data_IF_970138297024
#
_entry.id   IF_970138297024
#
_cell.length_a   1.000
_cell.length_b   1.000
_cell.length_c   1.000
_cell.angle_alpha   90.00
_cell.angle_beta   90.00
_cell.angle_gamma   90.00
#
_symmetry.space_group_name_H-M   'P 1'
#
loop_
_entity.id
_entity.type
_entity.pdbx_description
1 polymer ?
#
# COMPACT_ATOMS: atom_id res chain seq x y z
N UNK A 1 40.45 34.26 11.61
CA UNK A 1 39.91 34.14 10.04
C UNK A 1 38.20 33.74 9.82
N UNK A 2 37.00 34.80 9.98
CA UNK A 2 36.08 34.62 9.97
C UNK A 2 35.41 34.46 8.94
N UNK A 3 35.05 33.33 8.37
CA UNK A 3 34.42 32.89 6.79
C UNK A 3 32.82 32.66 6.62
N UNK A 4 32.39 33.87 6.70
CA UNK A 4 30.93 34.36 7.16
C UNK A 4 30.49 34.19 5.29
N UNK A 5 29.86 33.35 4.84
CA UNK A 5 28.76 32.71 3.59
C UNK A 5 27.50 32.97 3.93
N UNK A 6 27.37 34.06 3.77
CA UNK A 6 25.79 34.71 3.08
C UNK A 6 25.03 34.73 1.86
N UNK A 7 24.48 34.28 1.73
CA UNK A 7 23.44 34.38 0.43
C UNK A 7 23.21 32.62 -0.02
N UNK A 8 22.04 32.41 -0.29
CA UNK A 8 21.16 32.57 -1.29
C UNK A 8 19.53 31.74 -0.26
N UNK A 9 18.77 32.67 0.34
CA UNK A 9 17.49 32.17 0.85
C UNK A 9 16.98 31.98 -0.74
N UNK A 10 16.30 30.86 -1.47
CA UNK A 10 15.42 30.69 -1.96
C UNK A 10 13.79 30.03 -1.54
N UNK A 11 13.27 31.62 -1.62
CA UNK A 11 11.85 31.46 -1.23
C UNK A 11 11.23 31.17 -2.26
N UNK A 12 10.61 29.50 -1.57
CA UNK A 12 9.97 29.03 -2.40
C UNK A 12 8.17 29.45 -2.84
N UNK A 13 8.16 30.19 -3.72
CA UNK A 13 6.68 30.56 -3.46
C UNK A 13 5.78 29.97 -2.92
N UNK A 14 4.63 30.25 -2.16
CA UNK A 14 3.76 29.75 -1.75
C UNK A 14 2.61 29.10 -2.36
N UNK A 15 2.40 27.90 -2.81
CA UNK A 15 1.77 27.19 -3.56
C UNK A 15 0.33 27.10 -2.56
N UNK A 16 -0.22 28.82 -3.08
CA UNK A 16 -1.89 28.12 -2.44
C UNK A 16 -2.41 27.36 -2.76
N UNK A 17 -2.85 26.00 -2.33
CA UNK A 17 -3.60 24.90 -2.30
C UNK A 17 -5.45 25.92 -1.75
N UNK A 18 -5.87 26.86 -2.70
CA UNK A 18 -7.10 27.13 -2.08
C UNK A 18 -8.10 26.93 -3.53
N UNK A 19 -8.37 25.92 -4.18
CA UNK A 19 -9.63 25.87 -4.85
C UNK A 19 -10.01 24.40 -4.89
N UNK A 20 -10.51 23.86 -4.43
CA UNK A 20 -12.09 23.94 -4.65
C UNK A 20 -13.04 22.91 -3.54
N UNK A 21 -13.57 23.91 -2.26
CA UNK A 21 -14.44 23.00 -1.54
C UNK A 21 -15.76 23.33 -2.04
N UNK A 22 -16.01 22.83 -3.23
CA UNK A 22 -17.54 23.30 -4.04
C UNK A 22 -17.88 21.75 -4.81
N UNK A 23 -17.55 20.18 -4.21
CA UNK A 23 -18.51 19.04 -4.97
C UNK A 23 -18.88 18.88 -3.74
N UNK A 24 -19.73 19.17 -3.41
CA UNK A 24 -21.32 18.84 -2.29
C UNK A 24 -22.34 17.87 -3.62
N UNK A 25 -21.93 16.68 -3.04
CA UNK A 25 -23.42 15.73 -3.71
C UNK A 25 -23.56 14.74 -2.46
N UNK A 26 -23.40 14.08 -1.24
CA UNK A 26 -24.00 13.32 -0.51
C UNK A 26 -22.74 12.88 0.45
N UNK A 27 -22.04 13.56 1.35
CA UNK A 27 -21.43 13.72 2.62
C UNK A 27 -20.24 12.47 2.49
N UNK A 28 -19.82 12.24 1.81
CA UNK A 28 -18.50 11.12 1.94
C UNK A 28 -17.20 11.84 1.34
N UNK A 29 -16.45 11.23 1.71
CA UNK A 29 -14.75 11.27 1.38
C UNK A 29 -14.35 11.09 0.01
N UNK A 30 -13.93 12.04 -0.79
CA UNK A 30 -13.62 12.03 -2.08
C UNK A 30 -12.83 10.70 -2.76
N UNK A 31 -12.48 10.88 -3.94
CA UNK A 31 -11.28 9.71 -4.17
C UNK A 31 -10.10 9.93 -4.25
N UNK A 32 -9.87 11.68 -4.53
CA UNK A 32 -8.55 12.03 -4.03
C UNK A 32 -8.06 11.68 -2.45
N UNK A 33 -8.81 11.99 -1.61
CA UNK A 33 -8.87 11.72 0.04
C UNK A 33 -8.69 10.33 0.60
N UNK A 34 -9.62 9.35 -0.26
CA UNK A 34 -9.52 8.21 -0.17
C UNK A 34 -8.37 7.42 -0.50
N UNK A 35 -7.66 7.88 -1.76
CA UNK A 35 -6.10 7.49 -1.99
C UNK A 35 -5.21 7.85 -1.77
N UNK A 36 -4.86 9.19 -1.29
CA UNK A 36 -4.28 9.89 0.18
C UNK A 36 -3.77 9.05 1.27
N UNK A 37 -4.56 8.58 1.75
CA UNK A 37 -4.86 8.08 2.71
C UNK A 37 -4.23 6.36 3.05
N UNK A 38 -4.22 5.86 1.55
CA UNK A 38 -3.81 4.51 1.44
C UNK A 38 -2.06 5.00 1.32
N UNK A 39 -2.03 5.80 0.26
CA UNK A 39 -0.80 5.95 0.03
C UNK A 39 0.47 6.43 1.53
N UNK A 40 -0.31 6.97 2.61
CA UNK A 40 0.23 7.21 3.61
C UNK A 40 0.54 6.04 4.21
N UNK A 41 -0.10 4.85 4.12
CA UNK A 41 0.19 3.86 4.89
C UNK A 41 1.17 2.61 4.14
N UNK A 42 1.26 2.96 2.77
CA UNK A 42 2.55 2.24 1.64
C UNK A 42 3.60 2.74 2.58
N UNK A 43 3.86 3.80 2.35
CA UNK A 43 4.71 4.83 3.07
C UNK A 43 5.44 4.26 4.54
N UNK A 44 4.29 4.44 5.24
CA UNK A 44 4.78 3.44 6.79
C UNK A 44 5.14 2.14 6.90
N UNK A 45 4.72 1.83 5.90
CA UNK A 45 4.91 -0.24 5.93
C UNK A 45 5.91 -0.34 4.97
N UNK A 46 6.54 0.28 4.21
CA UNK A 46 7.48 0.32 3.32
C UNK A 46 9.13 -0.68 3.68
N UNK A 47 9.06 -0.19 4.93
CA UNK A 47 10.35 -1.33 5.54
C UNK A 47 9.48 -3.20 5.86
N UNK A 48 8.59 -3.12 6.12
CA UNK A 48 7.89 -4.37 6.33
C UNK A 48 7.83 -4.91 4.79
N UNK A 49 7.09 -4.74 3.92
CA UNK A 49 7.45 -4.78 2.35
C UNK A 49 8.61 -5.19 1.90
N UNK A 50 9.85 -4.60 2.62
CA UNK A 50 11.24 -4.53 1.77
C UNK A 50 11.85 -5.49 2.45
N UNK A 51 11.66 -6.13 4.11
CA UNK A 51 11.79 -7.49 5.18
C UNK A 51 11.04 -8.50 4.51
N UNK A 52 9.78 -8.67 4.46
CA UNK A 52 9.17 -9.83 3.21
C UNK A 52 9.83 -9.87 2.26
N UNK A 53 10.65 -9.23 1.18
CA UNK A 53 11.01 -9.45 0.07
C UNK A 53 12.42 -9.82 0.39
N UNK A 54 13.17 -9.64 1.67
CA UNK A 54 14.12 -10.27 1.16
C UNK A 54 14.24 -11.60 2.40
N UNK A 55 13.08 -11.96 3.21
CA UNK A 55 13.31 -13.28 4.10
C UNK A 55 12.28 -14.39 3.25
N UNK A 56 11.64 -13.50 1.99
CA UNK A 56 10.84 -14.42 1.34
C UNK A 56 11.68 -16.18 0.74
N UNK A 57 13.08 -15.81 0.66
CA UNK A 57 14.08 -17.03 -0.29
C UNK A 57 14.25 -17.59 1.23
N UNK A 58 14.74 -16.85 2.35
CA UNK A 58 15.27 -17.69 2.95
C UNK A 58 14.80 -18.20 4.28
N UNK A 59 13.26 -16.75 5.11
CA UNK A 59 12.70 -17.29 5.79
C UNK A 59 11.00 -17.29 5.79
N UNK A 60 10.37 -17.94 4.22
CA UNK A 60 9.31 -17.72 4.14
C UNK A 60 8.26 -17.46 5.05
N UNK A 61 8.34 -18.48 6.16
CA UNK A 61 7.51 -17.65 7.49
C UNK A 61 7.56 -16.25 8.24
N UNK A 62 8.40 -16.13 8.05
CA UNK A 62 8.99 -14.14 8.79
C UNK A 62 8.73 -13.43 7.42
N UNK A 63 8.71 -13.72 6.11
CA UNK A 63 8.02 -13.19 4.96
C UNK A 63 6.54 -13.02 5.02
N UNK A 64 6.09 -13.89 5.83
CA UNK A 64 4.59 -14.10 6.26
C UNK A 64 4.06 -13.36 6.78
N UNK A 65 4.34 -13.47 7.93
CA UNK A 65 3.98 -12.40 9.36
C UNK A 65 4.61 -10.86 8.52
N UNK A 66 5.47 -10.94 7.87
CA UNK A 66 5.53 -9.25 7.39
C UNK A 66 4.55 -8.92 6.56
N UNK A 67 4.20 -9.72 5.55
CA UNK A 67 3.08 -9.66 4.87
C UNK A 67 1.61 -9.01 5.83
N UNK A 68 1.58 -10.34 6.46
CA UNK A 68 0.42 -10.41 7.20
C UNK A 68 0.35 -8.86 8.32
N UNK A 69 1.57 -8.45 8.63
CA UNK A 69 1.37 -7.14 9.51
C UNK A 69 0.91 -5.95 8.16
N UNK A 70 1.81 -5.85 7.31
CA UNK A 70 1.38 -4.63 5.95
C UNK A 70 -0.16 -5.08 5.98
N UNK A 71 -0.62 -6.18 5.67
CA UNK A 71 -2.17 -6.26 5.38
C UNK A 71 -2.94 -5.66 6.60
N UNK A 72 -2.71 -6.20 7.72
CA UNK A 72 -3.09 -5.35 8.77
C UNK A 72 -3.78 -4.11 8.84
N UNK A 73 -2.19 -3.27 8.81
CA UNK A 73 -2.12 -1.81 8.40
C UNK A 73 -3.02 -1.27 7.62
N UNK A 74 -3.07 -2.00 6.29
CA UNK A 74 -3.80 -1.61 4.95
C UNK A 74 -5.68 -2.23 5.61
N UNK A 75 -5.59 -2.89 5.78
CA UNK A 75 -6.87 -3.43 6.57
C UNK A 75 -7.80 -2.28 7.32
N UNK A 76 -6.77 -1.71 8.44
CA UNK A 76 -7.42 -0.64 9.17
C UNK A 76 -7.51 0.99 8.04
N UNK A 77 -6.67 0.88 7.20
CA UNK A 77 -6.82 1.78 6.27
C UNK A 77 -8.00 1.38 5.83
N UNK A 78 -8.43 0.73 4.95
CA UNK A 78 -9.74 0.22 4.56
C UNK A 78 -10.47 0.59 5.09
N UNK A 79 -10.83 0.31 6.29
CA UNK A 79 -11.62 0.03 7.22
C UNK A 79 -12.51 1.45 7.51
N UNK A 80 -11.49 2.68 6.85
CA UNK A 80 -11.72 4.02 7.59
C UNK A 80 -12.16 4.86 6.18
N UNK A 81 -11.50 4.12 5.02
CA UNK A 81 -11.84 4.45 3.25
C UNK A 81 -14.25 4.88 3.29
N UNK A 82 -14.31 6.06 3.28
CA UNK A 82 -15.77 6.34 2.92
C UNK A 82 -16.13 5.75 1.36
N UNK A 83 -15.28 6.43 0.26
CA UNK A 83 -15.10 6.25 -0.82
C UNK A 83 -15.51 4.87 -1.72
N UNK A 84 -16.53 4.44 -1.94
CA UNK A 84 -17.38 2.92 -1.67
C UNK A 84 -15.97 2.54 -3.15
N UNK A 85 -15.67 3.32 -4.23
CA UNK A 85 -15.17 2.84 -5.39
C UNK A 85 -13.59 2.33 -4.86
N UNK A 86 -13.00 3.03 -3.98
CA UNK A 86 -11.46 2.83 -3.82
C UNK A 86 -11.52 2.50 -2.82
N UNK A 87 -12.38 1.67 -1.58
CA UNK A 87 -12.95 1.01 -0.25
C UNK A 87 -12.58 -0.47 -1.08
N UNK A 88 -13.66 -0.68 -2.03
CA UNK A 88 -13.69 -1.86 -3.01
C UNK A 88 -12.48 -2.54 -3.69
N UNK A 89 -11.79 -1.57 -4.49
CA UNK A 89 -10.65 -1.99 -4.74
C UNK A 89 -9.45 -2.02 -3.76
N UNK A 90 -9.39 -1.06 -2.08
CA UNK A 90 -8.67 -1.78 -1.40
C UNK A 90 -8.68 -3.01 -0.69
N UNK A 91 -9.97 -3.13 -0.57
CA UNK A 91 -10.23 -4.14 -0.12
C UNK A 91 -9.53 -5.36 -0.61
N UNK A 92 -9.84 -5.49 -2.33
CA UNK A 92 -8.93 -6.39 -3.26
C UNK A 92 -7.57 -6.88 -2.44
N UNK A 93 -7.04 -5.57 -2.70
CA UNK A 93 -5.67 -5.62 -2.09
C UNK A 93 -5.55 -6.49 -1.08
N UNK A 94 -6.42 -5.66 -0.21
CA UNK A 94 -6.06 -6.84 1.01
C UNK A 94 -6.51 -8.37 1.34
N UNK A 95 -7.55 -8.63 0.68
CA UNK A 95 -7.57 -10.04 0.52
C UNK A 95 -6.47 -10.67 -0.68
N UNK A 96 -6.32 -9.83 -1.90
CA UNK A 96 -5.00 -10.34 -2.14
C UNK A 96 -3.23 -10.71 -1.34
N UNK A 97 -3.19 -9.73 -0.47
CA UNK A 97 -2.61 -9.92 0.66
C UNK A 97 -2.39 -11.03 1.84
N UNK A 98 -3.67 -11.33 1.47
CA UNK A 98 -4.51 -12.80 3.00
C UNK A 98 -3.92 -13.69 1.92
N UNK A 99 -4.15 -14.23 0.77
CA UNK A 99 -3.95 -15.30 -0.37
C UNK A 99 -2.46 -15.35 -0.18
N UNK A 100 -1.40 -14.13 -0.38
CA UNK A 100 0.05 -14.22 -0.68
C UNK A 100 0.65 -14.20 0.86
N UNK A 101 0.20 -14.23 1.54
CA UNK A 101 0.58 -14.91 2.97
C UNK A 101 0.31 -15.78 3.46
N UNK A 102 -1.13 -16.21 3.16
CA UNK A 102 -1.53 -18.02 3.20
C UNK A 102 -0.42 -18.93 2.10
N UNK A 103 -0.69 -18.34 1.06
CA UNK A 103 0.78 -19.29 0.24
C UNK A 103 1.82 -19.30 0.76
N UNK A 104 2.39 -18.23 1.30
CA UNK A 104 4.30 -18.31 1.79
C UNK A 104 3.64 -19.13 2.66
N UNK A 105 2.45 -19.48 3.95
CA UNK A 105 2.78 -20.01 5.33
C UNK A 105 2.30 -21.77 4.81
N UNK A 106 1.21 -21.91 3.93
CA UNK A 106 1.27 -23.23 3.02
C UNK A 106 2.58 -23.92 2.84
N UNK A 107 3.47 -23.23 2.21
CA UNK A 107 4.56 -23.28 1.51
C UNK A 107 5.93 -23.47 2.64
N UNK A 108 5.36 -23.11 3.90
CA UNK A 108 6.26 -23.54 5.02
C UNK A 108 5.81 -24.60 5.82
N UNK A 109 5.04 -24.79 6.07
CA UNK A 109 4.20 -26.01 6.25
C UNK A 109 4.32 -27.26 5.37
N UNK A 110 4.46 -27.43 4.54
CA UNK A 110 4.78 -28.42 3.31
C UNK A 110 6.28 -28.16 2.40
N UNK A 111 7.48 -27.98 3.12
CA UNK A 111 8.30 -28.55 2.47
C UNK A 111 9.11 -29.40 1.46
N UNK A 112 8.45 -29.86 1.04
CA UNK A 112 8.96 -31.13 0.20
C UNK A 112 7.40 -31.06 -0.79
N UNK A 113 6.41 -29.57 -1.14
CA UNK A 113 5.75 -29.41 -2.06
C UNK A 113 6.48 -28.34 -2.79
N UNK A 114 6.75 -29.07 -3.82
CA UNK A 114 7.57 -28.10 -4.94
C UNK A 114 6.53 -27.41 -6.21
N UNK A 115 5.27 -27.45 -5.66
CA UNK A 115 4.75 -26.70 -6.64
C UNK A 115 4.96 -25.28 -5.80
N UNK A 116 4.89 -24.38 -6.81
CA UNK A 116 5.19 -23.31 -6.64
C UNK A 116 3.66 -22.52 -7.40
N UNK A 117 3.05 -22.91 -8.19
CA UNK A 117 1.50 -22.19 -9.16
C UNK A 117 0.86 -21.54 -8.11
N UNK A 118 0.43 -21.69 -6.56
CA UNK A 118 -0.17 -21.68 -5.94
C UNK A 118 0.63 -20.19 -5.80
N UNK A 119 1.39 -20.09 -4.84
CA UNK A 119 2.26 -19.21 -4.96
C UNK A 119 2.76 -17.57 -5.66
N UNK A 120 2.81 -18.03 -7.07
CA UNK A 120 2.93 -17.14 -7.92
C UNK A 120 2.10 -16.70 -8.11
N UNK A 121 0.99 -17.53 -8.45
CA UNK A 121 -0.56 -16.69 -9.13
C UNK A 121 -1.13 -15.65 -7.43
N UNK A 122 -0.81 -16.28 -6.52
CA UNK A 122 -1.17 -15.22 -4.94
C UNK A 122 -0.61 -13.81 -5.78
N UNK A 123 1.00 -14.50 -5.71
CA UNK A 123 1.67 -12.96 -6.01
C UNK A 123 1.27 -12.12 -7.27
N UNK A 124 1.08 -12.81 -8.46
CA UNK A 124 -0.09 -12.22 -9.48
C UNK A 124 -1.19 -11.69 -9.22
N UNK A 125 -2.07 -12.10 -8.20
CA UNK A 125 -3.46 -11.27 -7.99
C UNK A 125 -2.81 -9.99 -7.02
N UNK A 126 -1.87 -10.46 -5.60
CA UNK A 126 -1.74 -9.22 -5.36
C UNK A 126 -0.84 -7.94 -6.40
N UNK A 127 -0.24 -7.94 -7.28
CA UNK A 127 0.51 -7.29 -8.10
C UNK A 127 -0.79 -6.61 -8.94
N UNK A 128 -1.91 -7.26 -9.19
CA UNK A 128 -3.04 -6.88 -10.34
C UNK A 128 -3.85 -6.14 -9.20
N UNK A 129 -3.84 -6.54 -8.29
CA UNK A 129 -5.19 -5.92 -7.10
C UNK A 129 -4.12 -4.31 -7.21
N UNK A 130 -3.05 -4.19 -6.70
CA UNK A 130 -2.46 -2.90 -6.57
C UNK A 130 -2.79 -2.05 -7.45
N UNK A 131 -2.17 -2.76 -8.89
CA UNK A 131 -2.57 -1.80 -10.72
C UNK A 131 -3.80 -1.45 -10.57
N UNK A 132 -5.09 -2.40 -10.11
CA UNK A 132 -6.13 -2.07 -10.21
C UNK A 132 -6.79 -0.50 -9.44
N UNK A 133 -5.87 -0.81 -7.99
CA UNK A 133 -6.02 0.15 -7.62
C UNK A 133 -5.44 1.36 -7.70
N UNK A 134 -4.14 1.23 -8.46
CA UNK A 134 -3.48 2.97 -8.85
C UNK A 134 -4.25 3.05 -9.82
N UNK A 135 -4.65 2.46 -10.74
CA UNK A 135 -5.45 2.89 -11.81
C UNK A 135 -6.95 3.68 -10.93
N UNK A 136 -7.56 3.35 -10.05
CA UNK A 136 -8.72 3.48 -9.44
C UNK A 136 -8.28 5.18 -8.93
N UNK A 137 -7.00 5.24 -8.09
CA UNK A 137 -6.51 6.57 -7.86
C UNK A 137 -5.92 7.11 -8.58
N UNK A 138 -5.85 6.88 -9.83
CA UNK A 138 -5.02 7.80 -10.92
C UNK A 138 -5.73 8.95 -11.73
N UNK A 139 -7.21 8.34 -11.83
CA UNK A 139 -8.40 8.79 -12.39
C UNK A 139 -9.05 10.11 -11.28
N UNK A 140 -8.85 10.13 -9.69
CA UNK A 140 -9.14 10.56 -8.40
C UNK A 140 -8.77 11.76 -8.72
#
# INVERSE_FOLDING_TARGET
MVSTRRLTVAALSVATLSIALLAGCAGGQSKAEACASLKSVTEKTNSELSSASSDIATDPSKAADAIDTFKGEWQKATDKIQNADVKKSAQKAVNSLDDFSKALSDRTDDPTDTDTSALMDAATAAQEAFTDLGTVCSKA
#
